data_IF_122781648253
#
_entry.id   IF_122781648253
#
_cell.length_a   1.000
_cell.length_b   1.000
_cell.length_c   1.000
_cell.angle_alpha   90.00
_cell.angle_beta   90.00
_cell.angle_gamma   90.00
#
_symmetry.space_group_name_H-M   'P 1'
#
loop_
_entity.id
_entity.type
_entity.pdbx_description
1 polymer ?
#
# COMPACT_ATOMS: atom_id res chain seq x y z
N UNK A 1 13.63 -31.11 -13.39
CA UNK A 1 13.47 -29.68 -13.04
C UNK A 1 12.90 -29.38 -11.44
N UNK A 2 13.56 -29.89 -10.75
CA UNK A 2 12.59 -29.36 -9.08
C UNK A 2 12.01 -27.82 -9.58
N UNK A 3 10.72 -27.84 -9.13
CA UNK A 3 9.93 -26.94 -9.44
C UNK A 3 10.28 -26.26 -7.94
N UNK A 4 11.07 -25.51 -7.34
CA UNK A 4 11.64 -24.57 -6.58
C UNK A 4 10.34 -23.46 -6.64
N UNK A 5 9.73 -23.58 -5.89
CA UNK A 5 8.40 -23.19 -5.05
C UNK A 5 9.16 -21.51 -4.60
N UNK A 6 9.77 -20.71 -5.64
CA UNK A 6 9.89 -19.25 -5.71
C UNK A 6 9.45 -18.40 -4.45
N UNK A 7 8.02 -18.27 -4.22
CA UNK A 7 7.30 -17.93 -3.82
C UNK A 7 7.81 -18.18 -2.19
N UNK A 8 7.70 -19.35 -1.71
CA UNK A 8 8.25 -20.28 -0.34
C UNK A 8 9.39 -19.27 -0.21
N UNK A 9 10.89 -19.25 -1.50
CA UNK A 9 11.93 -19.08 -1.10
C UNK A 9 11.63 -17.36 -0.38
N UNK A 10 11.42 -16.60 -1.13
CA UNK A 10 10.96 -15.49 -0.85
C UNK A 10 10.13 -14.85 0.02
N UNK A 11 9.48 -15.85 0.60
CA UNK A 11 8.52 -15.46 1.86
C UNK A 11 9.01 -15.62 3.09
N UNK A 12 10.22 -17.09 2.82
CA UNK A 12 11.45 -17.16 4.07
C UNK A 12 12.78 -15.95 4.28
N UNK A 13 12.67 -15.10 2.80
CA UNK A 13 13.73 -13.88 3.17
C UNK A 13 13.25 -12.59 3.68
N UNK A 14 11.92 -12.35 3.36
CA UNK A 14 10.51 -10.87 3.44
C UNK A 14 10.43 -11.15 5.20
N UNK A 15 10.12 -12.85 5.83
CA UNK A 15 9.59 -12.59 6.96
C UNK A 15 10.60 -12.96 8.41
N UNK A 16 12.09 -13.22 7.64
CA UNK A 16 12.94 -12.87 8.70
C UNK A 16 13.23 -11.71 9.84
N UNK A 17 12.50 -11.84 11.25
CA UNK A 17 12.46 -11.15 11.73
C UNK A 17 13.52 -10.22 12.85
N UNK A 18 14.85 -10.12 11.33
CA UNK A 18 16.03 -9.26 12.09
C UNK A 18 15.95 -8.05 13.19
N UNK A 19 14.49 -8.04 13.16
CA UNK A 19 14.76 -6.57 13.97
C UNK A 19 13.86 -6.88 15.05
N UNK A 20 13.53 -8.31 16.02
CA UNK A 20 12.83 -8.28 16.71
C UNK A 20 11.55 -7.50 16.76
N UNK A 21 10.60 -7.56 15.25
CA UNK A 21 9.65 -6.78 15.99
C UNK A 21 7.99 -7.57 15.90
N UNK A 22 8.29 -8.97 15.73
CA UNK A 22 7.46 -9.96 15.96
C UNK A 22 6.71 -9.75 14.70
N UNK A 23 7.07 -9.57 13.57
CA UNK A 23 6.71 -9.74 12.35
C UNK A 23 6.34 -11.32 12.12
N UNK A 24 6.95 -12.17 12.77
CA UNK A 24 6.16 -13.50 11.94
C UNK A 24 5.23 -13.89 12.63
N UNK A 25 4.19 -13.38 13.28
CA UNK A 25 3.41 -13.31 14.34
C UNK A 25 1.90 -13.32 12.83
N UNK A 26 2.57 -11.80 12.10
CA UNK A 26 1.34 -12.26 10.98
C UNK A 26 1.78 -13.04 9.52
N UNK A 27 2.99 -13.47 9.83
CA UNK A 27 3.29 -14.12 8.30
C UNK A 27 2.18 -15.18 8.10
N UNK A 28 1.10 -15.23 6.96
CA UNK A 28 0.68 -16.40 6.41
C UNK A 28 1.61 -17.01 5.22
N UNK A 29 1.77 -18.40 5.01
CA UNK A 29 2.23 -19.30 4.18
C UNK A 29 1.81 -19.11 3.29
N UNK A 30 2.00 -18.82 2.09
CA UNK A 30 1.64 -18.69 0.84
C UNK A 30 1.14 -17.51 0.48
N UNK A 31 0.67 -16.74 1.54
CA UNK A 31 0.08 -15.20 1.20
C UNK A 31 1.16 -14.30 -0.14
N UNK A 32 2.53 -13.91 -0.39
CA UNK A 32 2.63 -13.74 -1.22
C UNK A 32 2.58 -13.95 -2.63
N UNK A 33 2.31 -15.69 -2.85
CA UNK A 33 1.52 -16.45 -3.62
C UNK A 33 0.23 -15.89 -4.56
N UNK A 34 -0.38 -15.82 -3.17
CA UNK A 34 -2.21 -15.58 -3.30
C UNK A 34 -1.77 -14.15 -3.44
N UNK A 35 -1.28 -13.15 -3.00
CA UNK A 35 -1.64 -11.74 -3.57
C UNK A 35 -1.25 -11.66 -4.81
N UNK A 36 0.33 -12.48 -5.38
CA UNK A 36 0.21 -12.18 -6.85
C UNK A 36 -0.73 -12.67 -8.15
N UNK A 37 -1.20 -13.94 -7.56
CA UNK A 37 -2.01 -14.66 -8.39
C UNK A 37 -3.54 -13.48 -8.18
N UNK A 38 -3.77 -13.26 -7.47
CA UNK A 38 -4.98 -11.79 -7.02
C UNK A 38 -5.55 -10.89 -7.71
N UNK A 39 -3.90 -10.42 -8.34
CA UNK A 39 -3.64 -9.32 -9.38
C UNK A 39 -3.62 -9.63 -10.38
N UNK A 40 -2.93 -11.01 -10.76
CA UNK A 40 -2.78 -11.49 -12.12
C UNK A 40 -3.79 -11.48 -12.71
N UNK A 41 -5.17 -11.69 -11.95
CA UNK A 41 -6.24 -11.96 -12.33
C UNK A 41 -7.69 -10.38 -12.47
N UNK A 42 -6.64 -9.30 -12.30
CA UNK A 42 -7.70 -8.21 -12.47
C UNK A 42 -7.30 -7.63 -13.99
N UNK A 43 -8.46 -6.63 -14.01
CA UNK A 43 -8.34 -6.30 -15.02
C UNK A 43 -7.48 -5.20 -15.15
N UNK A 44 -6.55 -4.98 -16.46
CA UNK A 44 -5.36 -4.43 -16.46
C UNK A 44 -5.62 -2.62 -17.42
N UNK A 45 -7.36 -3.08 -17.65
CA UNK A 45 -7.76 -1.58 -18.26
C UNK A 45 -8.53 -0.83 -17.10
N UNK A 46 -9.04 -1.22 -16.10
CA UNK A 46 -9.48 0.05 -15.35
C UNK A 46 -8.47 0.05 -14.44
N UNK A 47 -8.50 1.77 -13.76
CA UNK A 47 -7.73 2.18 -12.61
C UNK A 47 -7.41 1.16 -11.47
N UNK A 48 -5.82 1.40 -11.58
CA UNK A 48 -5.20 0.36 -10.01
C UNK A 48 -4.34 1.44 -9.70
N UNK A 49 -4.41 1.46 -7.82
CA UNK A 49 -3.94 2.34 -7.44
C UNK A 49 -2.94 1.58 -6.44
N UNK A 50 -1.56 2.53 -6.35
CA UNK A 50 -0.82 1.63 -5.07
C UNK A 50 -0.45 3.16 -4.24
N UNK A 51 -1.10 2.68 -3.00
CA UNK A 51 -1.37 3.92 -2.48
C UNK A 51 -0.24 3.64 -1.05
N UNK A 52 0.52 5.16 -1.06
CA UNK A 52 1.70 4.78 0.14
C UNK A 52 1.76 6.34 0.51
N UNK A 53 2.86 6.72 1.37
CA UNK A 53 2.98 8.11 1.89
C UNK A 53 2.49 7.78 3.79
N UNK A 54 3.57 7.82 4.71
CA UNK A 54 3.38 7.69 6.05
C UNK A 54 4.12 9.01 6.80
N UNK A 55 3.18 10.20 6.96
CA UNK A 55 3.52 11.57 7.68
C UNK A 55 3.75 10.74 9.25
N UNK A 56 4.13 11.12 9.64
CA UNK A 56 5.17 10.63 11.12
C UNK A 56 5.30 11.72 11.95
N UNK A 57 6.65 12.66 12.21
CA UNK A 57 6.42 13.46 12.91
C UNK A 57 7.04 14.79 12.41
N UNK A 58 6.68 16.11 12.65
CA UNK A 58 6.41 17.22 12.40
C UNK A 58 6.23 17.17 10.81
N UNK A 59 5.17 17.31 10.51
CA UNK A 59 4.49 16.73 8.93
C UNK A 59 5.85 16.41 7.75
N UNK A 60 6.82 15.21 8.78
CA UNK A 60 7.56 14.59 7.70
C UNK A 60 6.94 13.23 6.80
N UNK A 61 7.54 13.02 6.02
CA UNK A 61 7.09 11.68 5.81
C UNK A 61 8.33 10.99 5.77
N UNK A 62 7.96 9.50 6.26
CA UNK A 62 8.89 8.57 5.72
C UNK A 62 9.32 8.11 3.91
N UNK A 63 10.22 8.17 3.67
CA UNK A 63 10.94 7.50 2.45
C UNK A 63 10.69 5.95 1.82
N UNK A 64 11.11 5.06 2.57
CA UNK A 64 10.43 3.81 2.21
C UNK A 64 9.77 3.29 1.94
N UNK A 65 8.33 4.00 2.53
CA UNK A 65 7.26 3.29 0.88
C UNK A 65 7.47 3.76 -0.12
N UNK A 66 7.21 4.59 -0.32
CA UNK A 66 7.64 5.92 -1.55
C UNK A 66 7.94 4.98 -2.84
N UNK A 67 9.52 4.81 -2.58
CA UNK A 67 10.55 3.70 -3.27
C UNK A 67 9.92 2.32 -4.00
N UNK A 68 9.54 1.78 -2.92
CA UNK A 68 8.82 0.49 -2.89
C UNK A 68 7.89 0.84 -3.92
N UNK A 69 6.88 1.52 -3.51
CA UNK A 69 5.44 1.64 -4.15
C UNK A 69 5.76 1.97 -5.62
N UNK A 70 6.82 2.81 -5.65
CA UNK A 70 7.28 3.39 -7.15
C UNK A 70 8.17 1.93 -8.28
N UNK A 71 8.99 1.21 -7.20
CA UNK A 71 9.12 -0.16 -8.00
C UNK A 71 7.76 -0.79 -7.99
N UNK A 72 7.20 -0.97 -7.39
CA UNK A 72 5.66 -2.12 -7.53
C UNK A 72 4.93 -1.87 -8.90
N UNK A 73 4.86 -0.26 -8.80
CA UNK A 73 4.07 0.80 -9.86
C UNK A 73 4.64 0.50 -11.49
N UNK A 74 5.84 0.57 -11.26
CA UNK A 74 6.80 0.71 -12.52
C UNK A 74 6.25 -1.05 -12.82
N UNK A 75 6.44 -1.89 -12.27
CA UNK A 75 6.36 -3.45 -12.58
C UNK A 75 5.17 -3.22 -13.13
N UNK A 76 4.16 -3.12 -12.54
CA UNK A 76 3.18 -3.26 -12.73
C UNK A 76 2.22 -3.00 -14.22
N UNK A 77 2.77 -1.68 -14.34
CA UNK A 77 2.60 -0.70 -15.69
C UNK A 77 3.69 -1.84 -17.04
N UNK A 78 4.79 -2.06 -16.41
CA UNK A 78 5.79 -2.94 -17.10
C UNK A 78 4.41 -4.41 -17.79
N UNK A 79 3.69 -4.52 -16.96
CA UNK A 79 2.62 -5.91 -17.18
C UNK A 79 1.30 -5.59 -17.78
N UNK A 80 1.23 -4.36 -17.96
CA UNK A 80 0.58 -3.51 -19.18
C UNK A 80 -1.01 -3.51 -17.98
N UNK A 81 -0.70 -3.17 -17.13
CA UNK A 81 -1.99 -2.57 -15.77
C UNK A 81 -2.00 -0.68 -15.90
N UNK A 82 -3.50 -0.27 -15.97
CA UNK A 82 -2.91 1.35 -15.40
C UNK A 82 -3.20 1.44 -14.39
N UNK A 83 -1.86 1.56 -13.77
CA UNK A 83 -1.69 1.95 -12.67
C UNK A 83 -0.92 2.91 -11.88
N UNK A 84 -1.47 3.68 -11.11
CA UNK A 84 -0.95 4.87 -10.46
C UNK A 84 -0.57 4.97 -9.21
N UNK A 85 0.37 5.35 -8.17
CA UNK A 85 0.62 6.19 -7.22
C UNK A 85 -0.33 6.70 -6.31
N UNK A 86 -0.71 6.40 -5.51
CA UNK A 86 -2.04 7.30 -4.87
C UNK A 86 -1.64 7.64 -3.70
N UNK A 87 -1.56 8.86 -3.16
CA UNK A 87 -1.23 9.56 -2.10
C UNK A 87 -1.98 10.70 -1.39
N UNK A 88 -1.66 11.44 -0.49
CA UNK A 88 -2.40 12.69 0.06
C UNK A 88 -1.22 13.79 0.01
N UNK A 89 -2.34 15.68 0.08
CA UNK A 89 -0.96 16.46 -0.06
C UNK A 89 0.16 16.71 1.14
N UNK A 90 -0.48 15.96 2.17
CA UNK A 90 0.67 15.93 3.07
C UNK A 90 1.88 15.12 2.74
N UNK A 91 1.84 13.93 2.28
CA UNK A 91 2.76 12.93 1.12
C UNK A 91 3.60 13.30 0.07
N UNK A 92 2.71 13.65 -0.91
CA UNK A 92 2.87 13.98 -2.24
C UNK A 92 4.44 14.64 -2.35
N UNK A 93 4.68 15.39 -1.87
CA UNK A 93 5.97 16.04 -1.93
C UNK A 93 7.37 14.42 -1.66
N UNK A 94 7.65 13.63 -1.03
CA UNK A 94 8.13 12.89 -0.58
C UNK A 94 7.21 11.80 -1.98
N UNK A 95 6.77 11.18 -2.13
CA UNK A 95 6.05 10.14 -3.23
C UNK A 95 6.45 11.07 -4.52
N UNK A 96 6.51 11.83 -4.49
CA UNK A 96 6.66 12.94 -6.54
C UNK A 96 8.18 12.54 -5.93
N UNK A 97 9.39 12.81 -5.38
CA UNK A 97 10.61 12.68 -5.38
C UNK A 97 11.11 11.30 -5.57
N UNK A 98 10.19 10.44 -4.91
CA UNK A 98 10.62 9.01 -5.27
C UNK A 98 9.62 7.98 -6.50
N UNK A 99 9.28 8.64 -7.08
CA UNK A 99 7.97 8.24 -8.68
C UNK A 99 8.29 8.04 -9.59
N UNK A 100 9.67 8.28 -9.82
CA UNK A 100 10.56 8.22 -11.46
C UNK A 100 9.81 8.58 -12.36
N UNK A 101 9.25 7.69 -13.27
CA UNK A 101 8.30 8.43 -14.18
C UNK A 101 6.93 7.76 -13.80
N UNK A 102 6.61 7.25 -12.49
CA UNK A 102 4.89 6.84 -12.43
C UNK A 102 4.34 7.81 -12.17
N UNK A 103 3.16 7.71 -12.78
CA UNK A 103 2.30 9.03 -12.72
C UNK A 103 2.08 9.03 -11.05
N UNK A 104 1.44 9.92 -10.43
CA UNK A 104 0.85 10.35 -9.37
C UNK A 104 -0.34 10.89 -9.04
N UNK A 105 -1.38 10.62 -8.64
CA UNK A 105 -2.56 10.90 -8.22
C UNK A 105 -2.49 11.74 -6.28
N UNK A 106 -2.39 13.02 -6.47
CA UNK A 106 -3.16 12.83 -4.94
C UNK A 106 -4.18 13.17 -4.45
N UNK A 107 -4.65 13.14 -3.26
CA UNK A 107 -5.93 13.28 -3.13
C UNK A 107 -5.99 13.43 -1.80
N UNK A 108 -6.69 14.71 -1.48
CA UNK A 108 -7.46 14.16 0.46
C UNK A 108 -8.89 13.49 0.59
N UNK A 109 -9.21 13.68 0.01
CA UNK A 109 -10.85 13.03 0.15
C UNK A 109 -10.99 11.91 -1.56
N UNK A 110 -11.29 10.67 -1.23
CA UNK A 110 -11.23 10.02 -2.05
C UNK A 110 -12.19 9.43 -3.28
N UNK A 111 -13.46 10.23 -2.96
CA UNK A 111 -14.96 10.09 -3.18
C UNK A 111 -15.33 9.74 -4.04
N UNK A 112 -14.50 10.57 -5.21
CA UNK A 112 -14.45 10.45 -6.45
C UNK A 112 -14.20 9.37 -7.20
N UNK A 113 -13.14 8.69 -6.60
CA UNK A 113 -12.54 7.25 -7.07
C UNK A 113 -13.29 6.10 -6.80
N UNK A 114 -13.92 5.98 -8.08
CA UNK A 114 -15.54 5.04 -7.87
C UNK A 114 -15.01 3.39 -9.06
N UNK A 115 -14.09 3.73 -9.60
CA UNK A 115 -14.17 2.47 -10.56
C UNK A 115 -12.37 2.13 -10.17
N UNK A 116 -12.35 0.79 -9.69
CA UNK A 116 -11.07 0.33 -9.17
C UNK A 116 -10.46 -1.06 -9.55
N UNK A 117 -9.51 -1.33 -10.60
CA UNK A 117 -9.25 -2.41 -10.02
C UNK A 117 -8.63 -3.18 -9.08
N UNK A 118 -7.75 -3.00 -8.24
CA UNK A 118 -7.67 -3.41 -7.08
C UNK A 118 -6.27 -1.99 -6.71
N UNK A 119 -6.30 -1.99 -5.27
CA UNK A 119 -5.71 -1.06 -4.74
C UNK A 119 -4.41 -2.20 -3.75
N UNK A 120 -3.17 -1.64 -4.14
CA UNK A 120 -2.29 -2.17 -2.68
C UNK A 120 -1.94 -0.95 -1.86
N UNK A 121 -1.72 -1.18 -0.64
CA UNK A 121 -1.00 -0.13 0.38
C UNK A 121 0.02 -0.63 0.67
N UNK A 122 1.37 0.42 0.73
CA UNK A 122 2.42 0.44 1.14
C UNK A 122 2.79 1.16 2.15
N UNK A 123 3.08 0.64 3.34
CA UNK A 123 3.38 2.29 4.30
C UNK A 123 2.48 3.01 4.30
N UNK A 124 1.23 2.71 4.74
CA UNK A 124 0.31 3.90 4.24
C UNK A 124 -0.75 3.48 5.94
N UNK A 125 -0.70 4.61 7.12
CA UNK A 125 -1.59 4.51 7.78
C UNK A 125 -2.93 4.04 7.71
N UNK A 126 -3.79 3.38 8.10
CA UNK A 126 -5.20 2.99 8.46
C UNK A 126 -5.71 3.64 9.39
N UNK A 127 -7.03 4.28 10.19
CA UNK A 127 -7.85 4.84 11.09
C UNK A 127 -7.79 3.86 12.14
N UNK A 128 -7.82 3.79 13.43
CA UNK A 128 -8.06 3.13 14.45
C UNK A 128 -9.45 2.28 14.02
N UNK A 129 -9.78 1.04 14.52
CA UNK A 129 -11.42 0.57 14.99
C UNK A 129 -12.08 1.32 15.76
N UNK A 130 -11.02 1.67 16.90
CA UNK A 130 -11.37 2.22 18.14
C UNK A 130 -12.39 3.92 18.01
N UNK A 131 -10.94 4.58 18.07
CA UNK A 131 -10.98 5.88 18.32
C UNK A 131 -11.41 6.51 16.82
N UNK A 132 -11.15 6.24 15.13
CA UNK A 132 -11.44 6.87 13.99
C UNK A 132 -10.22 7.42 13.75
N UNK A 133 -9.07 7.39 14.12
CA UNK A 133 -8.12 8.83 14.12
C UNK A 133 -6.66 7.48 13.38
N UNK A 134 -5.52 8.30 13.06
CA UNK A 134 -4.44 7.72 12.63
C UNK A 134 -3.37 7.89 13.61
N UNK A 135 -2.80 6.73 13.55
CA UNK A 135 -1.62 6.52 14.84
C UNK A 135 -0.73 6.38 14.50
N UNK A 136 0.26 6.66 14.45
CA UNK A 136 1.57 5.87 14.60
C UNK A 136 2.23 4.77 15.36
N UNK A 137 2.82 4.04 15.09
CA UNK A 137 3.20 2.44 16.32
C UNK A 137 3.85 3.07 17.82
N UNK A 138 3.81 4.05 18.14
CA UNK A 138 3.98 5.12 19.34
C UNK A 138 2.54 5.21 20.04
N UNK A 139 1.41 5.27 19.26
CA UNK A 139 0.30 5.69 19.39
C UNK A 139 0.10 7.16 19.42
N UNK A 140 1.07 7.76 18.68
CA UNK A 140 0.45 9.21 18.45
C UNK A 140 -0.25 9.45 17.28
N UNK A 141 -1.30 10.28 17.64
CA UNK A 141 -1.93 10.86 16.63
C UNK A 141 -1.52 11.66 15.58
N UNK A 142 -1.89 11.22 14.07
CA UNK A 142 -1.32 11.69 13.02
C UNK A 142 -2.42 12.34 12.22
N UNK A 143 -4.09 12.24 12.45
CA UNK A 143 -5.10 12.47 11.80
C UNK A 143 -4.38 13.84 11.34
N UNK A 144 -4.27 14.59 11.70
CA UNK A 144 -4.05 16.24 11.26
C UNK A 144 -3.18 16.42 9.96
N UNK A 145 -2.19 15.31 9.73
CA UNK A 145 -1.23 15.01 8.62
C UNK A 145 -1.21 13.72 7.55
N UNK A 146 -2.36 13.27 8.19
CA UNK A 146 -2.71 12.12 7.17
C UNK A 146 -4.82 11.82 6.68
N UNK A 147 -4.36 11.75 4.99
CA UNK A 147 -6.28 12.31 4.69
C UNK A 147 -6.67 10.46 4.83
N UNK A 148 -7.90 10.68 4.41
CA UNK A 148 -8.96 9.37 4.73
C UNK A 148 -8.66 8.19 3.64
N UNK A 149 -7.69 8.14 2.99
CA UNK A 149 -7.63 7.46 2.02
C UNK A 149 -7.87 6.12 2.05
N UNK A 150 -7.76 5.82 2.79
CA UNK A 150 -8.29 4.36 3.48
C UNK A 150 -9.63 3.44 3.51
N UNK A 151 -10.45 5.18 3.46
CA UNK A 151 -11.91 5.21 2.54
C UNK A 151 -11.92 3.46 1.65
N UNK A 152 -11.14 3.75 0.73
CA UNK A 152 -11.04 3.25 -0.41
C UNK A 152 -11.20 1.53 0.15
N UNK A 153 -10.72 1.04 0.90
CA UNK A 153 -10.47 -0.35 1.34
C UNK A 153 -11.99 -0.80 2.54
N UNK A 154 -12.87 -1.87 1.78
CA UNK A 154 -14.10 -2.14 2.39
C UNK A 154 -13.65 -2.18 4.07
N UNK A 155 -14.58 -1.33 5.02
CA UNK A 155 -14.24 -1.99 6.09
C UNK A 155 -14.94 -3.63 6.26
N UNK A 156 -13.84 -4.23 6.91
CA UNK A 156 -14.34 -5.71 7.32
C UNK A 156 -15.77 -6.06 7.80
N UNK A 157 -16.59 -6.02 7.34
CA UNK A 157 -18.49 -6.47 7.71
C UNK A 157 -18.91 -5.24 7.13
N UNK A 158 -18.36 -4.41 5.77
CA UNK A 158 -19.57 -3.60 5.10
C UNK A 158 -19.31 -4.52 3.73
N UNK A 159 -19.42 -5.44 3.42
CA UNK A 159 -20.11 -5.92 1.79
C UNK A 159 -21.33 -5.19 1.52
N UNK A 160 -21.16 -3.83 0.77
CA UNK A 160 -22.36 -3.53 -0.26
C UNK A 160 -22.41 -4.98 -1.09
N UNK A 161 -23.69 -5.01 -0.68
CA UNK A 161 -24.41 -6.35 -1.12
C UNK A 161 -25.12 -5.44 -2.44
#
# INVERSE_FOLDING_TARGET
>A
MENHDYYSLLENEIFKDLGYRGIETMWQKGSLREAAFAILKRDKILPSYILTGFCCMFNRCETDGPLGSSVLCSTLRALGYNTTLLTDSYSEPVVRAAAFTNPILSKDNPSDITEISFIVSVERPGRSKKTYDFRTMSARDISHCTAPIDLLFPLEGHTKK
#
